data_IF_134304941140
#
_entry.id   IF_134304941140
#
_cell.length_a   1.000
_cell.length_b   1.000
_cell.length_c   1.000
_cell.angle_alpha   90.00
_cell.angle_beta   90.00
_cell.angle_gamma   90.00
#
_symmetry.space_group_name_H-M   'P 1'
#
loop_
_entity.id
_entity.type
_entity.pdbx_description
1 polymer ?
#
# COMPACT_ATOMS: atom_id res chain seq x y z
N UNK A 1 25.18 -56.64 11.15
CA UNK A 1 24.59 -54.84 11.49
C UNK A 1 24.32 -54.31 10.09
N UNK A 2 23.31 -54.01 10.07
CA UNK A 2 23.02 -52.70 8.51
C UNK A 2 22.35 -51.34 9.40
N UNK A 3 23.21 -50.72 9.70
CA UNK A 3 22.83 -49.06 9.85
C UNK A 3 21.70 -48.60 8.94
N UNK A 4 20.56 -48.88 9.08
CA UNK A 4 19.29 -47.86 8.20
C UNK A 4 19.67 -46.60 8.29
N UNK A 5 20.36 -45.96 7.86
CA UNK A 5 20.37 -44.39 7.59
C UNK A 5 19.12 -43.72 6.94
N UNK A 6 18.41 -43.30 7.43
CA UNK A 6 17.58 -42.58 7.24
C UNK A 6 17.71 -41.09 6.81
N UNK A 7 17.80 -41.12 5.11
CA UNK A 7 17.82 -39.84 4.58
C UNK A 7 16.54 -38.38 5.13
N UNK A 8 17.07 -38.10 6.32
CA UNK A 8 16.35 -36.89 6.84
C UNK A 8 16.57 -35.89 5.65
N UNK A 9 15.43 -35.67 4.93
CA UNK A 9 15.05 -34.49 4.34
C UNK A 9 14.90 -33.44 4.84
N UNK A 10 15.60 -32.97 5.57
CA UNK A 10 15.56 -31.08 6.42
C UNK A 10 14.87 -30.34 5.20
N UNK A 11 13.50 -30.36 5.08
CA UNK A 11 12.94 -29.29 4.55
C UNK A 11 12.82 -27.89 5.15
N UNK A 12 14.16 -26.94 5.07
CA UNK A 12 13.99 -26.09 6.05
C UNK A 12 12.68 -25.24 5.18
N UNK A 13 11.72 -25.03 5.98
CA UNK A 13 10.82 -24.15 6.03
C UNK A 13 11.18 -22.48 6.34
N UNK A 14 11.78 -22.35 5.26
CA UNK A 14 11.84 -20.38 5.36
C UNK A 14 10.39 -20.04 5.61
N UNK A 15 10.06 -19.86 6.96
CA UNK A 15 9.27 -18.69 6.78
C UNK A 15 9.93 -17.37 6.43
N UNK A 16 9.00 -16.97 5.21
CA UNK A 16 9.24 -15.86 5.25
C UNK A 16 8.31 -14.94 5.77
N UNK A 17 9.69 -14.17 6.57
CA UNK A 17 9.03 -12.92 7.58
C UNK A 17 8.83 -11.60 6.21
N UNK A 18 7.43 -11.37 6.33
CA UNK A 18 7.61 -10.00 4.64
C UNK A 18 7.52 -9.23 6.02
N UNK A 19 8.25 -7.78 5.47
CA UNK A 19 9.13 -6.86 5.89
C UNK A 19 7.65 -6.21 6.42
N UNK A 20 7.47 -5.73 7.73
CA UNK A 20 6.52 -4.94 8.36
C UNK A 20 5.83 -3.57 7.09
N UNK A 21 6.56 -3.01 6.68
CA UNK A 21 6.49 -1.87 5.79
C UNK A 21 5.55 -2.44 4.32
N UNK A 22 6.30 -3.33 3.84
CA UNK A 22 5.28 -3.96 2.75
C UNK A 22 3.78 -4.83 3.04
N UNK A 23 3.97 -5.48 4.34
CA UNK A 23 2.87 -5.56 4.70
C UNK A 23 1.59 -4.49 5.34
N UNK A 24 2.12 -3.51 6.13
CA UNK A 24 1.55 -2.25 5.58
C UNK A 24 0.72 -1.88 4.82
N UNK A 25 1.86 -1.62 3.41
CA UNK A 25 1.22 -1.32 2.70
C UNK A 25 0.15 -2.11 1.55
N UNK A 26 0.45 -3.36 1.51
CA UNK A 26 -0.71 -4.41 1.30
C UNK A 26 -2.10 -4.15 2.16
N UNK A 27 -1.92 -4.05 3.46
CA UNK A 27 -2.93 -3.89 3.79
C UNK A 27 -3.69 -2.57 3.54
N UNK A 28 -3.44 -1.46 3.68
CA UNK A 28 -3.51 -0.33 3.62
C UNK A 28 -3.86 0.29 2.18
N UNK A 29 -3.16 -0.85 0.90
CA UNK A 29 -3.63 0.27 -0.29
C UNK A 29 -3.86 -0.88 -1.64
N UNK A 30 -3.73 -2.17 -0.63
CA UNK A 30 -4.04 -3.12 -1.96
C UNK A 30 -5.58 -4.06 -1.69
N UNK A 31 -6.36 -3.93 -2.68
CA UNK A 31 -7.97 -4.53 -3.06
C UNK A 31 -7.91 -5.45 -4.10
N UNK A 32 -7.32 -6.53 -4.24
CA UNK A 32 -7.48 -7.91 -5.40
C UNK A 32 -9.01 -8.06 -6.07
N UNK A 33 -9.78 -8.00 -4.55
CA UNK A 33 -11.30 -8.28 -5.49
C UNK A 33 -12.13 -7.11 -5.12
N UNK A 34 -12.64 -6.32 -5.85
CA UNK A 34 -13.72 -5.42 -5.41
C UNK A 34 -14.92 -6.06 -4.86
N UNK A 35 -15.14 -5.68 -3.45
CA UNK A 35 -16.33 -6.06 -2.54
C UNK A 35 -17.67 -5.65 -2.56
N UNK A 36 -17.64 -3.98 -3.11
CA UNK A 36 -18.41 -3.31 -3.22
C UNK A 36 -18.64 -2.44 -1.73
N UNK A 37 -17.70 -2.77 -0.62
CA UNK A 37 -17.36 -2.35 0.84
C UNK A 37 -17.25 -0.50 0.69
N UNK A 38 -17.92 0.15 1.48
CA UNK A 38 -17.88 1.43 1.10
C UNK A 38 -16.26 2.00 2.21
N UNK A 39 -15.57 3.29 1.72
CA UNK A 39 -14.42 3.77 2.38
C UNK A 39 -14.62 3.39 3.97
N UNK A 40 -15.35 3.42 4.94
CA UNK A 40 -15.74 2.96 6.17
C UNK A 40 -15.56 1.84 6.15
N UNK A 41 -16.39 1.08 5.83
CA UNK A 41 -16.62 -0.14 6.25
C UNK A 41 -14.69 -0.86 5.69
N UNK A 42 -14.36 -0.64 4.74
CA UNK A 42 -12.33 -0.49 4.32
C UNK A 42 -11.79 -0.19 5.12
N UNK A 43 -11.97 0.71 5.66
CA UNK A 43 -11.11 1.25 7.25
C UNK A 43 -10.74 0.84 8.65
N UNK A 44 -12.31 0.55 8.92
CA UNK A 44 -12.47 -0.23 9.90
C UNK A 44 -12.26 -1.89 9.79
N UNK A 45 -12.25 -2.67 8.75
CA UNK A 45 -12.18 -3.71 8.88
C UNK A 45 -10.52 -4.05 8.71
N UNK A 46 -9.75 -3.10 7.83
CA UNK A 46 -8.41 -3.50 7.78
C UNK A 46 -7.80 -2.87 8.83
N UNK A 47 -8.31 -2.10 9.79
CA UNK A 47 -7.69 -1.33 11.67
C UNK A 47 -6.97 -0.41 10.80
N UNK A 48 -6.93 0.44 9.68
CA UNK A 48 -6.40 1.04 8.79
C UNK A 48 -6.13 2.88 9.99
N UNK A 49 -5.12 2.91 10.87
CA UNK A 49 -4.82 4.24 11.82
C UNK A 49 -3.31 4.64 11.28
N UNK A 50 -3.41 6.22 12.16
CA UNK A 50 -1.93 6.67 11.93
C UNK A 50 -1.33 6.47 13.59
N UNK A 51 -0.53 6.18 13.97
CA UNK A 51 -0.10 6.02 15.41
C UNK A 51 -1.06 6.19 16.59
N UNK A 52 -2.19 5.40 16.73
CA UNK A 52 -3.65 5.25 17.18
C UNK A 52 -5.15 6.38 16.85
N UNK A 53 -4.00 7.18 15.75
CA UNK A 53 -4.90 8.28 15.40
C UNK A 53 -5.77 8.14 14.17
N UNK A 54 -7.01 8.54 13.51
CA UNK A 54 -7.86 8.70 12.28
C UNK A 54 -6.74 8.93 11.45
N UNK A 55 -6.70 8.15 9.81
CA UNK A 55 -5.88 8.67 9.13
C UNK A 55 -6.82 9.57 8.48
N UNK A 56 -6.33 10.91 7.92
CA UNK A 56 -7.28 11.77 7.49
C UNK A 56 -7.65 11.34 5.48
N UNK A 57 -6.82 10.57 5.00
CA UNK A 57 -6.59 10.07 3.57
C UNK A 57 -6.49 8.70 3.41
N UNK A 58 -6.66 7.39 3.01
CA UNK A 58 -6.43 6.44 2.60
C UNK A 58 -6.56 6.10 1.15
N UNK A 59 -5.68 5.97 0.18
CA UNK A 59 -6.67 5.84 -1.19
C UNK A 59 -5.98 3.82 -1.17
N UNK A 60 -7.31 2.79 -1.71
CA UNK A 60 -7.01 1.56 -2.34
C UNK A 60 -7.27 1.77 -3.45
N UNK A 61 -6.25 0.71 -3.96
CA UNK A 61 -5.51 -0.02 -5.64
C UNK A 61 -6.48 -1.11 -5.97
N UNK A 62 -7.66 -1.16 -6.70
CA UNK A 62 -7.87 -2.41 -6.94
C UNK A 62 -7.17 -2.56 -8.34
N UNK A 63 -6.50 -4.06 -7.53
CA UNK A 63 -5.39 -4.89 -8.67
C UNK A 63 -4.71 -5.68 -7.40
N UNK A 64 -3.83 -6.94 -8.07
CA UNK A 64 -3.11 -7.59 -7.61
C UNK A 64 -2.22 -6.93 -6.87
N UNK A 65 -1.31 -7.73 -5.84
CA UNK A 65 0.15 -6.90 -5.45
C UNK A 65 1.29 -7.06 -6.11
N UNK A 66 1.05 -8.06 -7.06
CA UNK A 66 2.63 -8.37 -7.97
C UNK A 66 2.59 -7.69 -9.10
N UNK A 67 1.41 -6.91 -9.38
CA UNK A 67 0.85 -5.44 -10.43
C UNK A 67 1.49 -4.26 -10.18
N UNK A 68 1.18 -4.42 -8.81
CA UNK A 68 1.96 -2.68 -8.14
C UNK A 68 2.97 -3.10 -7.94
N UNK A 69 3.48 -3.92 -7.69
CA UNK A 69 4.79 -4.47 -7.40
C UNK A 69 5.86 -3.88 -8.80
N UNK A 70 4.77 -4.36 -9.69
CA UNK A 70 5.84 -4.23 -11.16
C UNK A 70 6.01 -2.56 -11.63
N UNK A 71 5.59 -1.98 -10.91
CA UNK A 71 5.97 -0.41 -10.53
C UNK A 71 7.20 0.09 -10.67
N UNK A 72 7.72 -1.00 -8.88
CA UNK A 72 8.69 -1.09 -8.77
C UNK A 72 9.94 -1.22 -9.79
N UNK A 73 10.00 -1.41 -11.24
CA UNK A 73 10.89 -1.90 -12.02
C UNK A 73 11.54 -0.13 -12.62
N UNK A 74 12.83 -0.22 -12.52
CA UNK A 74 13.83 1.02 -13.04
C UNK A 74 13.45 1.42 -14.13
N UNK A 75 12.71 1.17 -15.07
CA UNK A 75 11.99 2.14 -16.05
C UNK A 75 10.89 2.62 -16.00
N UNK A 76 10.69 3.01 -14.39
CA UNK A 76 9.31 3.56 -14.29
C UNK A 76 9.30 4.48 -13.24
N UNK A 77 10.44 4.61 -12.61
CA UNK A 77 11.27 5.72 -11.82
C UNK A 77 11.46 6.87 -12.00
N UNK A 78 10.45 8.23 -11.28
CA UNK A 78 10.46 9.37 -11.14
C UNK A 78 11.79 10.36 -11.83
N UNK A 79 12.51 10.01 -10.12
CA UNK A 79 13.48 10.77 -10.25
C UNK A 79 15.01 9.99 -9.84
N UNK A 80 16.32 9.73 -10.63
CA UNK A 80 17.14 8.29 -9.81
C UNK A 80 17.87 9.00 -8.19
N UNK A 81 17.20 10.33 -7.78
CA UNK A 81 17.95 10.52 -6.51
C UNK A 81 16.64 10.10 -5.33
N UNK A 82 15.48 9.58 -5.50
CA UNK A 82 14.30 9.42 -5.13
C UNK A 82 13.84 7.95 -5.33
N UNK A 83 13.26 7.10 -4.06
CA UNK A 83 12.65 5.96 -4.24
C UNK A 83 11.37 6.09 -4.88
N UNK A 84 10.84 6.74 -5.22
CA UNK A 84 9.64 7.15 -6.27
C UNK A 84 9.40 6.44 -7.48
N UNK A 85 8.26 5.64 -7.95
CA UNK A 85 7.65 4.93 -9.22
C UNK A 85 6.43 5.32 -9.43
N UNK A 86 6.14 5.62 -10.84
CA UNK A 86 5.06 5.88 -11.14
C UNK A 86 4.55 4.96 -12.65
N UNK A 87 2.61 4.36 -11.69
CA UNK A 87 2.36 3.48 -13.06
C UNK A 87 2.66 4.16 -14.64
N UNK A 88 2.90 2.46 -14.88
CA UNK A 88 2.97 2.99 -16.82
C UNK A 88 1.55 3.07 -17.37
N UNK A 89 0.83 2.36 -16.14
CA UNK A 89 -0.58 3.04 -17.07
C UNK A 89 -1.57 3.14 -15.87
N UNK A 90 -2.48 3.61 -16.09
CA UNK A 90 -3.60 3.52 -15.20
C UNK A 90 -4.27 2.68 -14.65
N UNK A 91 -4.14 3.09 -12.60
CA UNK A 91 -5.11 1.68 -12.14
C UNK A 91 -6.36 2.63 -11.71
N UNK A 92 -7.30 1.82 -11.45
CA UNK A 92 -8.47 1.92 -10.81
C UNK A 92 -8.39 2.32 -9.16
N UNK A 93 -8.54 3.52 -8.51
CA UNK A 93 -8.50 3.97 -7.55
C UNK A 93 -9.85 4.00 -6.47
N UNK A 94 -9.55 3.88 -5.10
CA UNK A 94 -10.75 4.68 -4.44
C UNK A 94 -9.85 5.35 -3.38
N UNK A 95 -10.04 7.00 -3.62
CA UNK A 95 -9.17 8.04 -2.26
C UNK A 95 -10.61 8.12 -1.33
N UNK A 96 -10.32 7.69 -0.69
CA UNK A 96 -10.80 7.72 0.91
C UNK A 96 -10.69 8.86 1.40
N UNK A 97 -11.45 10.12 1.71
CA UNK A 97 -10.75 11.29 2.51
C UNK A 97 -11.89 11.37 3.29
N UNK A 98 -11.55 11.87 4.96
CA UNK A 98 -12.09 11.73 6.21
C UNK A 98 -12.47 13.34 6.15
N UNK A 99 -14.32 13.38 6.41
CA UNK A 99 -14.99 14.46 6.43
C UNK A 99 -14.41 15.04 8.10
N UNK A 100 -14.25 16.12 7.74
CA UNK A 100 -13.94 17.31 9.43
C UNK A 100 -15.35 17.88 9.21
N UNK A 101 -16.31 18.40 9.15
CA UNK A 101 -16.96 18.88 8.71
C UNK A 101 -18.37 18.96 7.97
N UNK A 102 -19.11 19.28 8.52
CA UNK A 102 -21.08 19.10 8.16
C UNK A 102 -21.27 17.87 8.59
N UNK A 103 -22.53 17.10 7.92
CA UNK A 103 -23.24 16.16 8.28
C UNK A 103 -22.72 14.93 8.50
N UNK A 104 -21.87 14.88 7.36
CA UNK A 104 -20.98 13.55 7.52
C UNK A 104 -19.36 13.40 8.15
N UNK A 105 -19.27 14.25 8.95
CA UNK A 105 -18.24 14.00 9.82
C UNK A 105 -18.36 13.21 10.54
N UNK A 106 -16.67 13.11 9.96
CA UNK A 106 -16.10 11.49 10.88
C UNK A 106 -16.39 10.31 10.42
N UNK A 107 -17.22 10.51 8.88
CA UNK A 107 -16.96 9.39 7.96
C UNK A 107 -15.83 9.44 6.30
N UNK A 108 -15.58 8.62 5.74
CA UNK A 108 -15.05 8.61 4.96
C UNK A 108 -15.79 8.45 3.85
N UNK A 109 -15.50 9.64 2.58
CA UNK A 109 -15.97 9.47 0.94
C UNK A 109 -15.09 9.26 0.11
N UNK A 110 -15.09 8.87 -0.89
CA UNK A 110 -14.53 8.38 -1.85
C UNK A 110 -15.10 7.97 -3.15
N UNK A 111 -14.63 8.58 -4.31
CA UNK A 111 -15.37 7.91 -5.53
C UNK A 111 -14.49 6.83 -6.50
N UNK A 112 -14.48 6.06 -7.06
CA UNK A 112 -13.92 5.32 -8.02
C UNK A 112 -13.07 6.09 -9.12
N UNK A 113 -11.67 5.95 -8.96
CA UNK A 113 -11.14 7.08 -10.57
C UNK A 113 -10.51 6.01 -10.96
N UNK A 114 -9.62 6.92 -12.21
CA UNK A 114 -8.83 5.77 -13.20
C UNK A 114 -7.91 6.80 -13.25
N UNK A 115 -6.02 6.86 -12.42
CA UNK A 115 -5.51 7.42 -12.74
C UNK A 115 -4.37 6.85 -12.58
N UNK A 116 -3.11 7.08 -12.82
CA UNK A 116 -1.73 7.17 -12.89
C UNK A 116 -0.96 7.07 -11.07
N UNK A 117 -0.67 6.18 -10.51
CA UNK A 117 -0.47 5.94 -8.74
C UNK A 117 1.44 6.43 -8.79
N UNK A 118 1.47 7.39 -7.69
CA UNK A 118 3.11 7.09 -7.40
C UNK A 118 3.44 6.16 -6.54
N UNK A 119 4.30 5.29 -6.29
CA UNK A 119 4.39 4.71 -4.49
C UNK A 119 6.07 4.64 -4.55
N UNK A 120 6.24 5.22 -3.02
CA UNK A 120 7.96 4.99 -2.58
C UNK A 120 7.93 2.80 -2.49
N UNK A 121 9.07 2.41 -3.36
CA UNK A 121 9.46 1.30 -3.32
C UNK A 121 10.85 1.21 -2.43
N UNK A 122 10.91 0.59 -2.01
CA UNK A 122 12.33 0.41 -1.17
C UNK A 122 13.01 -0.62 -1.21
N UNK A 123 14.13 -1.22 -1.09
CA UNK A 123 14.59 -2.55 -1.25
C UNK A 123 15.06 -3.53 0.04
N UNK A 124 14.18 -4.44 -0.36
CA UNK A 124 13.84 -5.33 1.00
C UNK A 124 14.26 -6.76 0.29
N UNK A 125 15.92 -7.74 1.31
CA UNK A 125 15.93 -8.30 0.99
C UNK A 125 16.70 -9.11 -0.60
N UNK A 126 17.09 -7.58 -1.17
CA UNK A 126 17.79 -7.35 -2.52
C UNK A 126 16.58 -7.37 -3.83
N UNK A 127 15.13 -7.08 -3.30
CA UNK A 127 14.23 -6.86 -4.04
C UNK A 127 13.16 -5.78 -3.64
N UNK A 128 13.16 -4.53 -4.58
CA UNK A 128 12.87 -3.80 -4.86
C UNK A 128 10.78 -3.87 -4.43
N UNK A 129 10.08 -3.17 -3.20
CA UNK A 129 9.67 -3.33 -2.99
C UNK A 129 8.63 -2.14 -3.01
N UNK A 130 6.67 -2.14 -3.15
CA UNK A 130 6.32 -1.02 -2.56
C UNK A 130 6.32 -0.71 -0.90
N UNK A 131 6.41 0.35 -0.48
CA UNK A 131 6.44 0.67 1.11
C UNK A 131 5.83 1.89 1.43
N UNK A 132 5.60 2.80 0.01
CA UNK A 132 4.51 4.18 0.68
C UNK A 132 3.83 3.96 -0.69
N UNK A 133 2.50 4.65 -0.73
CA UNK A 133 1.54 4.99 -1.60
C UNK A 133 2.05 6.88 -1.02
N UNK A 134 2.22 7.41 -2.25
CA UNK A 134 2.22 8.78 -2.81
C UNK A 134 0.46 9.49 -3.17
N UNK A 135 0.13 10.15 -1.98
CA UNK A 135 -1.12 11.19 -2.21
C UNK A 135 -0.42 12.53 -2.54
N UNK A 136 -0.08 12.76 -3.68
CA UNK A 136 -0.73 14.04 -4.48
C UNK A 136 -1.79 15.43 -3.75
N UNK A 137 -1.38 16.07 -3.25
CA UNK A 137 -2.24 16.92 -2.50
C UNK A 137 -2.71 18.10 -3.62
N UNK A 138 -3.92 17.35 -4.42
CA UNK A 138 -4.15 18.06 -5.36
C UNK A 138 -5.58 18.91 -4.26
N UNK A 139 -5.29 20.69 -3.81
CA UNK A 139 -5.44 21.35 -3.59
C UNK A 139 -5.32 22.09 -2.59
N UNK A 140 -3.94 23.20 -2.99
CA UNK A 140 -3.44 24.26 -2.54
C UNK A 140 -2.14 24.41 -1.81
N UNK A 141 -1.73 25.53 -1.79
CA UNK A 141 -0.39 25.84 -0.97
C UNK A 141 -0.65 25.76 0.44
N UNK A 142 -1.48 25.44 1.02
CA UNK A 142 -1.66 25.51 2.82
C UNK A 142 -1.47 24.54 3.39
N UNK A 143 -1.71 23.25 2.70
CA UNK A 143 -1.86 22.03 4.11
C UNK A 143 -0.72 20.89 3.52
N UNK A 144 0.67 20.86 3.70
CA UNK A 144 1.24 19.95 3.64
C UNK A 144 2.01 19.30 4.33
N UNK A 145 1.24 18.71 4.98
CA UNK A 145 1.38 17.88 6.47
C UNK A 145 0.39 16.72 6.52
N UNK A 146 0.11 16.22 5.74
CA UNK A 146 -0.90 14.81 6.10
C UNK A 146 -0.54 14.03 5.34
N UNK A 147 0.28 13.32 4.39
CA UNK A 147 0.66 11.93 4.15
C UNK A 147 1.76 11.19 5.07
N UNK A 148 2.85 11.96 5.99
CA UNK A 148 3.19 11.21 6.54
C UNK A 148 2.79 9.91 7.33
N UNK A 149 3.20 8.96 6.77
CA UNK A 149 3.07 7.63 7.76
C UNK A 149 4.62 7.77 8.28
N UNK A 150 3.96 7.95 9.89
CA UNK A 150 5.75 7.98 10.54
C UNK A 150 6.70 6.72 10.01
N UNK A 151 8.20 7.37 9.72
CA UNK A 151 8.87 6.06 10.22
C UNK A 151 8.71 5.33 11.60
#
# INVERSE_FOLDING_TARGET
MKLSIFLLVVFSVTVLCEDQRVMKFKNQHIIETDTGKSCDQLIEDRKINNNNDVKDRNTFIFSTFEDVKNICKKEHRVDENNNLYSSPEKMITLPCKLQTEGENKGKYEGVKEENHIEIACDNIETVLQPVHFYCPDYASLADSIQCKSSE
#
